data_IF_365888097335
#
_entry.id   IF_365888097335
#
_cell.length_a   1.000
_cell.length_b   1.000
_cell.length_c   1.000
_cell.angle_alpha   90.00
_cell.angle_beta   90.00
_cell.angle_gamma   90.00
#
_symmetry.space_group_name_H-M   'P 1'
#
loop_
_entity.id
_entity.type
_entity.pdbx_description
1 polymer ?
#
# COMPACT_ATOMS: atom_id res chain seq x y z
N UNK A 1 -13.11 -4.08 -11.05
CA UNK A 1 -12.17 -3.04 -10.97
C UNK A 1 -10.94 -3.91 -11.68
N UNK A 2 -10.40 -3.06 -12.69
CA UNK A 2 -9.46 -3.70 -13.49
C UNK A 2 -7.94 -3.18 -12.69
N UNK A 3 -6.62 -3.38 -12.21
CA UNK A 3 -5.69 -3.47 -11.84
C UNK A 3 -4.72 -4.26 -13.06
N UNK A 4 -3.42 -3.44 -13.05
CA UNK A 4 -2.53 -3.26 -13.98
C UNK A 4 -0.89 -3.15 -13.39
N UNK A 5 -0.59 -4.45 -13.64
CA UNK A 5 0.57 -4.28 -13.25
C UNK A 5 1.66 -4.87 -14.08
N UNK A 6 3.15 -3.97 -14.20
CA UNK A 6 3.39 -4.54 -15.38
C UNK A 6 3.46 -4.53 -16.98
N UNK A 7 2.19 -3.54 -17.52
CA UNK A 7 1.22 -3.92 -18.57
C UNK A 7 1.26 -5.60 -18.43
N UNK A 8 0.66 -6.50 -17.50
CA UNK A 8 -0.05 -7.65 -17.23
C UNK A 8 -1.04 -7.15 -16.49
N UNK A 9 -2.69 -7.56 -16.65
CA UNK A 9 -3.11 -7.77 -15.60
C UNK A 9 -3.20 -9.10 -14.64
N UNK A 10 -2.60 -8.47 -13.55
CA UNK A 10 -2.54 -9.61 -12.36
C UNK A 10 -3.74 -9.57 -11.96
N UNK A 11 -4.67 -10.75 -11.65
CA UNK A 11 -5.64 -11.08 -10.76
C UNK A 11 -5.14 -10.10 -9.40
N UNK A 12 -5.93 -9.34 -8.85
CA UNK A 12 -5.69 -8.87 -7.54
C UNK A 12 -6.60 -10.09 -6.24
N UNK A 13 -5.98 -10.56 -5.41
CA UNK A 13 -5.50 -11.54 -5.00
C UNK A 13 -5.68 -10.61 -3.37
N UNK A 14 -5.73 -9.70 -3.39
CA UNK A 14 -6.01 -8.46 -2.15
C UNK A 14 -7.56 -8.20 -1.83
N UNK A 15 -7.76 -8.12 -0.43
CA UNK A 15 -9.22 -7.29 -0.27
C UNK A 15 -8.90 -6.27 0.40
N UNK A 16 -9.67 -4.96 -0.01
CA UNK A 16 -9.39 -3.44 0.59
C UNK A 16 -10.82 -3.52 1.53
N UNK A 17 -10.32 -3.71 2.85
CA UNK A 17 -10.73 -3.18 4.23
C UNK A 17 -10.48 -1.84 4.71
N UNK A 18 -10.89 -1.12 4.53
CA UNK A 18 -11.03 0.71 5.26
C UNK A 18 -11.10 1.14 6.18
N UNK A 19 -12.51 0.67 6.75
CA UNK A 19 -13.22 0.89 8.03
C UNK A 19 -13.48 -0.36 9.13
N UNK A 20 -13.10 -1.78 8.34
CA UNK A 20 -13.20 -2.87 9.52
C UNK A 20 -12.93 -4.13 9.15
N UNK A 21 -12.07 -4.72 8.99
CA UNK A 21 -11.93 -5.74 8.92
C UNK A 21 -12.50 -6.97 9.49
N UNK A 22 -13.56 -7.82 8.47
CA UNK A 22 -14.18 -8.96 8.80
C UNK A 22 -13.49 -10.16 9.54
N UNK A 23 -12.57 -10.30 10.83
CA UNK A 23 -12.37 -11.45 11.22
C UNK A 23 -13.27 -12.80 10.89
N UNK A 24 -12.76 -13.84 10.53
CA UNK A 24 -11.13 -14.03 10.45
C UNK A 24 -11.18 -13.83 8.57
N UNK A 25 -9.84 -13.19 8.88
CA UNK A 25 -9.11 -13.17 7.38
C UNK A 25 -9.29 -13.94 7.13
N UNK A 26 -9.54 -14.40 5.54
CA UNK A 26 -9.37 -15.48 4.53
C UNK A 26 -8.28 -15.55 3.22
N UNK A 27 -8.51 -13.80 3.55
CA UNK A 27 -7.38 -13.52 2.06
C UNK A 27 -6.35 -12.53 2.60
N UNK A 28 -5.21 -11.99 1.22
CA UNK A 28 -4.64 -10.88 1.64
C UNK A 28 -5.30 -9.70 1.71
N UNK A 29 -4.93 -8.68 3.13
CA UNK A 29 -6.46 -7.92 3.17
C UNK A 29 -5.37 -6.59 3.51
N UNK A 30 -5.81 -5.50 2.47
CA UNK A 30 -5.27 -3.74 2.66
C UNK A 30 -6.23 -3.80 3.60
N UNK A 31 -5.50 -2.72 5.12
CA UNK A 31 -6.35 -1.59 5.76
C UNK A 31 -5.93 -0.43 5.96
N UNK A 32 -6.08 0.27 6.01
CA UNK A 32 -5.91 1.75 6.46
C UNK A 32 -4.99 1.88 7.62
N UNK A 33 -3.88 2.71 7.31
CA UNK A 33 -3.35 3.02 8.46
C UNK A 33 -4.16 2.81 9.60
N UNK A 34 -4.98 3.79 10.18
CA UNK A 34 -5.74 4.31 11.02
C UNK A 34 -6.20 2.72 11.87
N UNK A 35 -6.92 1.49 10.61
CA UNK A 35 -7.53 0.46 11.82
C UNK A 35 -6.07 -0.07 11.50
N UNK A 36 -4.83 -0.15 10.78
CA UNK A 36 -3.59 -1.06 10.85
C UNK A 36 -3.65 -0.89 12.58
N UNK A 37 -3.20 0.32 13.17
CA UNK A 37 -2.34 1.37 14.25
C UNK A 37 -3.56 0.86 15.56
N UNK A 38 -4.95 0.47 15.61
CA UNK A 38 -5.91 0.46 16.21
C UNK A 38 -6.10 -1.33 16.15
N UNK A 39 -5.87 -2.27 15.35
CA UNK A 39 -6.05 -3.51 15.43
C UNK A 39 -5.17 -4.27 14.76
N UNK A 40 -3.65 -4.05 14.53
CA UNK A 40 -2.21 -4.51 14.44
C UNK A 40 -2.33 -5.61 14.92
N UNK A 41 -2.63 -6.31 16.32
CA UNK A 41 -2.10 -7.11 17.58
C UNK A 41 -3.12 -8.48 16.83
N UNK A 42 -4.16 -7.83 16.18
CA UNK A 42 -5.18 -8.80 16.17
C UNK A 42 -5.00 -9.23 14.81
N UNK A 43 -4.97 -8.31 13.80
CA UNK A 43 -4.45 -8.60 12.17
C UNK A 43 -3.17 -9.61 12.42
N UNK A 44 -2.31 -9.00 13.04
CA UNK A 44 -0.64 -10.14 13.37
C UNK A 44 -0.72 -11.59 14.02
N UNK A 45 -2.14 -12.03 14.16
CA UNK A 45 -2.35 -12.74 14.59
C UNK A 45 -3.18 -14.14 13.20
N UNK A 46 -3.33 -13.19 12.46
CA UNK A 46 -4.02 -13.81 11.46
C UNK A 46 -3.01 -14.40 10.50
N UNK A 47 -2.79 -16.19 10.07
CA UNK A 47 -2.22 -16.81 9.01
C UNK A 47 -2.41 -15.92 7.83
N UNK A 48 -2.55 -14.73 7.40
CA UNK A 48 -2.52 -14.01 5.99
C UNK A 48 -1.75 -12.72 5.83
N UNK A 49 -1.02 -12.09 4.40
CA UNK A 49 -0.05 -11.03 4.64
C UNK A 49 -1.16 -9.77 4.79
N UNK A 50 -0.99 -8.68 5.21
CA UNK A 50 -1.77 -7.19 5.35
C UNK A 50 -0.98 -6.45 4.73
N UNK A 51 -1.69 -5.87 4.39
CA UNK A 51 -1.28 -4.66 3.33
C UNK A 51 -1.42 -3.23 4.33
N UNK A 52 -0.74 -2.09 4.05
CA UNK A 52 -1.33 -1.11 4.49
C UNK A 52 -1.58 -0.13 3.88
N UNK A 53 -2.38 0.56 3.64
CA UNK A 53 -2.83 1.94 2.61
C UNK A 53 -2.32 3.15 3.91
N UNK A 54 -1.62 4.15 3.26
CA UNK A 54 -1.22 5.44 3.35
C UNK A 54 -1.86 6.23 2.40
N UNK A 55 -2.79 7.52 3.63
CA UNK A 55 -3.10 8.48 3.01
C UNK A 55 -1.84 9.35 2.58
N UNK A 56 -2.18 10.37 1.47
CA UNK A 56 -1.54 11.60 0.90
C UNK A 56 -0.87 12.18 2.19
N UNK A 57 -1.23 12.36 3.06
CA UNK A 57 -0.80 13.31 4.51
C UNK A 57 -0.13 12.37 5.52
N UNK A 58 -0.03 10.89 5.47
CA UNK A 58 0.62 9.99 6.02
C UNK A 58 1.83 9.35 5.25
N UNK A 59 3.10 9.84 6.21
CA UNK A 59 4.35 9.68 5.82
C UNK A 59 4.53 7.76 6.33
N UNK A 60 5.56 7.23 5.29
CA UNK A 60 6.10 6.24 5.62
C UNK A 60 7.10 6.08 6.75
N UNK A 61 6.81 7.09 7.85
CA UNK A 61 7.87 6.99 8.76
C UNK A 61 7.04 6.29 9.55
N UNK A 62 5.16 6.44 9.69
CA UNK A 62 4.86 5.88 10.37
C UNK A 62 5.07 4.23 10.57
N UNK A 63 4.61 3.75 9.76
CA UNK A 63 4.90 2.20 9.48
C UNK A 63 5.83 1.61 9.64
N UNK A 64 6.97 2.76 9.70
CA UNK A 64 8.44 1.56 8.80
C UNK A 64 9.03 0.81 10.35
N UNK A 65 8.36 0.77 11.57
CA UNK A 65 8.85 -0.03 12.20
C UNK A 65 8.07 -1.33 11.77
N UNK A 66 6.92 -1.41 11.48
CA UNK A 66 6.72 -2.43 11.31
C UNK A 66 6.38 -2.97 9.73
N UNK A 67 7.10 -2.58 9.01
CA UNK A 67 7.36 -2.75 7.87
C UNK A 67 7.92 -4.25 7.24
N UNK A 68 8.56 -5.16 8.48
CA UNK A 68 9.37 -6.46 8.40
C UNK A 68 7.65 -7.20 8.14
N UNK A 69 6.73 -7.03 8.84
CA UNK A 69 5.57 -7.36 8.96
C UNK A 69 4.21 -7.14 7.73
N UNK A 70 4.57 -5.68 7.63
CA UNK A 70 3.48 -5.67 6.25
C UNK A 70 4.07 -6.29 4.58
N UNK A 71 3.18 -6.98 4.04
CA UNK A 71 3.32 -7.32 2.95
C UNK A 71 3.44 -6.53 1.81
N UNK A 72 2.39 -5.46 1.94
CA UNK A 72 2.28 -4.42 0.51
C UNK A 72 1.80 -3.29 1.54
N UNK A 73 2.88 -2.36 0.38
CA UNK A 73 2.37 -0.89 0.99
C UNK A 73 1.65 -0.24 -0.27
N UNK A 74 0.46 0.46 0.03
CA UNK A 74 -0.24 0.92 -1.09
C UNK A 74 -0.34 2.70 -0.49
N UNK A 75 -0.07 3.44 -1.69
CA UNK A 75 -0.36 4.57 -1.60
C UNK A 75 -1.25 5.20 -2.03
N UNK A 76 -1.93 6.40 -1.54
CA UNK A 76 -3.30 6.90 -1.94
C UNK A 76 -2.75 7.96 -2.88
N UNK A 77 -3.16 8.28 -4.04
CA UNK A 77 -3.44 9.57 -4.47
C UNK A 77 -4.45 10.48 -5.06
N UNK A 78 -4.57 11.53 -4.20
CA UNK A 78 -6.22 11.97 -4.15
C UNK A 78 -6.53 13.18 -5.43
N UNK A 79 -5.56 13.56 -6.04
CA UNK A 79 -5.81 14.43 -6.95
C UNK A 79 -3.97 14.70 -7.50
N UNK A 80 -4.20 15.21 -8.81
CA UNK A 80 -2.51 15.42 -9.35
C UNK A 80 -2.09 17.07 -8.83
N UNK A 81 -2.23 17.60 -7.61
CA UNK A 81 -1.65 18.81 -6.71
C UNK A 81 -0.56 18.17 -5.97
N UNK A 82 -0.56 16.57 -5.37
CA UNK A 82 0.01 16.42 -4.33
C UNK A 82 1.10 15.20 -4.48
N UNK A 83 2.52 15.96 -5.13
CA UNK A 83 3.29 14.74 -5.43
C UNK A 83 3.81 14.25 -3.50
N UNK A 84 3.42 14.33 -3.05
CA UNK A 84 4.33 13.75 -1.61
C UNK A 84 3.92 12.33 -1.76
N UNK A 85 3.09 11.68 -2.26
CA UNK A 85 2.97 9.77 -2.55
C UNK A 85 4.63 9.41 -3.41
N UNK A 86 4.65 10.67 -4.00
CA UNK A 86 6.18 10.10 -4.95
C UNK A 86 7.10 10.00 -4.46
N UNK A 87 7.16 11.07 -3.27
CA UNK A 87 8.38 10.89 -2.13
C UNK A 87 8.56 10.07 -1.32
N UNK A 88 7.46 9.32 -1.34
CA UNK A 88 7.13 8.11 -0.20
C UNK A 88 7.43 6.76 -0.50
N UNK A 89 7.31 6.75 -1.75
CA UNK A 89 7.43 5.57 -2.24
C UNK A 89 8.98 5.56 -2.67
N UNK A 90 9.59 6.56 -2.57
CA UNK A 90 11.19 6.50 -3.05
C UNK A 90 11.75 6.51 -1.62
N UNK A 91 11.17 7.12 -0.59
CA UNK A 91 11.73 7.00 0.49
C UNK A 91 11.46 5.67 1.30
N UNK A 92 10.58 4.78 0.76
CA UNK A 92 10.37 3.22 0.89
C UNK A 92 11.38 2.41 0.32
N UNK A 93 12.20 2.32 -1.00
CA UNK A 93 12.67 1.95 -1.39
C UNK A 93 14.55 2.38 -0.78
N UNK A 94 14.77 3.51 -0.72
CA UNK A 94 16.30 3.81 -0.50
C UNK A 94 16.51 4.47 0.78
N UNK A 95 15.06 4.80 1.50
CA UNK A 95 15.85 5.08 3.14
C UNK A 95 15.13 3.90 4.28
N UNK A 96 14.26 2.95 3.45
CA UNK A 96 13.49 2.22 4.62
C UNK A 96 13.54 0.52 4.20
N UNK A 97 14.64 0.56 2.62
CA UNK A 97 15.07 -0.37 2.17
C UNK A 97 13.54 -1.45 1.63
N UNK A 98 12.80 -0.98 1.52
CA UNK A 98 11.15 -2.05 1.36
C UNK A 98 11.69 -2.44 0.42
N UNK A 99 11.60 -4.03 0.21
CA UNK A 99 12.00 -4.92 -0.61
C UNK A 99 10.54 -5.42 -1.41
N UNK A 100 9.78 -5.50 -0.57
CA UNK A 100 8.32 -5.91 -1.00
C UNK A 100 7.51 -5.22 -1.78
N UNK A 101 5.94 -5.31 -2.06
CA UNK A 101 4.99 -4.30 -2.96
C UNK A 101 4.74 -3.38 -2.32
N UNK A 102 4.96 -2.42 -3.67
CA UNK A 102 4.35 -0.98 -3.22
C UNK A 102 3.29 -0.74 -4.19
N UNK A 103 2.57 -0.36 -4.16
CA UNK A 103 1.46 -0.40 -5.10
C UNK A 103 0.90 1.84 -4.51
N UNK A 104 0.57 1.85 -6.04
CA UNK A 104 -0.04 3.15 -5.98
C UNK A 104 -2.11 3.67 -6.32
N UNK A 105 -2.46 3.82 -5.57
CA UNK A 105 -3.82 4.01 -6.03
C UNK A 105 -4.64 5.46 -6.02
N UNK A 106 -5.70 5.31 -6.32
CA UNK A 106 -6.32 6.62 -6.99
C UNK A 106 -6.14 7.38 -8.14
N UNK A 107 -6.53 8.67 -8.16
CA UNK A 107 -6.63 8.90 -10.11
C UNK A 107 -5.22 8.77 -10.66
N UNK A 108 -4.20 7.57 -10.57
CA UNK A 108 -3.37 7.84 -11.72
C UNK A 108 -3.64 8.09 -12.99
N UNK A 109 -3.59 9.10 -13.84
CA UNK A 109 -3.66 9.16 -15.16
C UNK A 109 -2.60 8.05 -15.63
N UNK A 110 -2.99 7.36 -17.21
CA UNK A 110 -2.41 6.43 -17.15
C UNK A 110 -0.93 6.62 -18.44
N UNK A 111 -1.00 8.44 -18.54
CA UNK A 111 0.44 8.62 -19.01
C UNK A 111 1.70 9.12 -18.42
N UNK A 112 1.38 8.69 -16.45
CA UNK A 112 2.53 8.97 -15.59
C UNK A 112 3.05 7.30 -15.31
N UNK A 113 2.29 6.12 -15.59
CA UNK A 113 2.97 4.94 -15.51
C UNK A 113 4.52 4.74 -16.09
N UNK A 114 4.73 5.46 -17.09
CA UNK A 114 6.27 5.57 -17.85
C UNK A 114 7.57 6.00 -16.77
N UNK A 115 6.88 7.12 -15.99
CA UNK A 115 7.53 7.60 -14.95
C UNK A 115 8.04 6.88 -13.94
N UNK A 116 7.02 6.32 -13.53
CA UNK A 116 7.01 5.20 -11.79
C UNK A 116 8.26 4.13 -12.64
N UNK A 117 8.17 3.66 -13.48
CA UNK A 117 8.43 1.78 -14.31
C UNK A 117 10.29 2.47 -14.29
N UNK A 118 10.51 3.61 -14.51
CA UNK A 118 11.63 4.44 -14.16
C UNK A 118 12.48 4.52 -12.75
N UNK A 119 11.74 4.47 -12.02
CA UNK A 119 12.08 4.46 -10.48
C UNK A 119 12.53 3.30 -10.05
N UNK A 120 12.29 2.18 -9.99
CA UNK A 120 12.47 0.98 -9.70
C UNK A 120 11.52 0.19 -8.70
#
# INVERSE_FOLDING_TARGET
MKLIRDGKIAKDEWSYETESPKLPLKKPTIVDYEVWESTKDELLKQDVQIGVKLKSDQSPDLISKDLEQIGIVVLEFPLFRDGRPFSYAVLLRSRYNYKKEIRAVGNILQDQFNFLQRCG
#
